data_IF_946873810597
#
_entry.id   IF_946873810597
#
_cell.length_a   1.000
_cell.length_b   1.000
_cell.length_c   1.000
_cell.angle_alpha   90.00
_cell.angle_beta   90.00
_cell.angle_gamma   90.00
#
_symmetry.space_group_name_H-M   'P 1'
#
loop_
_entity.id
_entity.type
_entity.pdbx_description
1 polymer ?
#
# COMPACT_ATOMS: atom_id res chain seq x y z
N UNK A 1 -1.76 10.55 -12.53
CA UNK A 1 -1.35 8.83 -12.09
C UNK A 1 -0.24 8.98 -11.07
N UNK A 2 -0.16 8.57 -9.90
CA UNK A 2 1.08 9.33 -8.91
C UNK A 2 2.00 8.06 -9.24
N UNK A 3 3.15 8.12 -8.73
CA UNK A 3 4.47 7.18 -8.70
C UNK A 3 5.00 7.18 -7.09
N UNK A 4 5.02 5.99 -6.77
CA UNK A 4 6.06 6.05 -5.38
C UNK A 4 6.96 7.00 -5.33
N UNK A 5 7.65 7.63 -6.09
CA UNK A 5 8.98 8.52 -6.04
C UNK A 5 8.18 9.76 -5.11
N UNK A 6 6.88 10.08 -5.98
CA UNK A 6 6.29 10.97 -5.27
C UNK A 6 5.56 11.05 -3.83
N UNK A 7 5.37 9.82 -4.06
CA UNK A 7 4.31 9.42 -2.46
C UNK A 7 5.30 9.63 -1.54
N UNK A 8 6.81 9.26 -1.65
CA UNK A 8 8.14 8.79 -0.89
C UNK A 8 8.47 10.34 -0.34
N UNK A 9 8.65 11.33 -1.45
CA UNK A 9 9.18 12.72 -1.16
C UNK A 9 7.58 13.61 -0.26
N UNK A 10 6.94 12.91 -0.91
CA UNK A 10 5.83 13.74 0.41
C UNK A 10 5.56 13.34 1.70
N UNK A 11 5.31 11.88 1.70
CA UNK A 11 5.73 11.36 3.71
C UNK A 11 7.02 11.67 4.64
N UNK A 12 7.95 11.79 3.62
CA UNK A 12 9.08 11.97 4.48
C UNK A 12 9.96 13.24 4.25
N UNK A 13 9.83 14.39 3.58
CA UNK A 13 9.88 15.42 3.32
C UNK A 13 11.65 15.47 3.11
N UNK A 14 12.12 14.59 2.73
CA UNK A 14 13.49 14.38 3.01
C UNK A 14 14.65 15.15 1.68
N UNK A 15 13.95 15.88 0.87
CA UNK A 15 13.79 16.53 -0.90
C UNK A 15 13.42 17.67 -0.20
N UNK A 16 13.43 18.90 0.08
CA UNK A 16 12.96 19.89 0.63
C UNK A 16 11.84 20.53 -0.68
N UNK A 17 12.60 20.75 -1.81
CA UNK A 17 12.12 21.01 -2.73
C UNK A 17 11.14 20.22 -3.93
N UNK A 18 11.50 18.90 -3.03
CA UNK A 18 10.52 18.27 -4.41
C UNK A 18 9.16 17.56 -3.19
N UNK A 19 9.89 17.56 -1.77
CA UNK A 19 8.14 17.57 -1.10
C UNK A 19 7.36 18.62 -1.41
N UNK A 20 7.89 19.81 -1.00
CA UNK A 20 6.94 20.95 -1.91
C UNK A 20 6.23 20.71 -2.58
N UNK A 21 6.80 20.08 -3.97
CA UNK A 21 5.99 20.12 -4.83
C UNK A 21 5.19 19.03 -4.76
N UNK A 22 5.28 17.61 -4.48
CA UNK A 22 4.70 16.75 -4.02
C UNK A 22 3.76 16.89 -3.30
N UNK A 23 3.44 17.87 -1.93
CA UNK A 23 2.54 18.74 -1.57
C UNK A 23 1.69 19.33 -2.11
N UNK A 24 2.05 19.79 -3.26
CA UNK A 24 1.03 20.99 -3.64
C UNK A 24 0.38 19.95 -4.80
N UNK A 25 1.32 19.03 -5.46
CA UNK A 25 0.24 17.92 -6.28
C UNK A 25 -1.27 17.23 -5.21
N UNK A 26 -0.51 16.51 -4.46
CA UNK A 26 -0.82 15.81 -3.60
C UNK A 26 -2.47 15.97 -2.59
N UNK A 27 -2.20 17.29 -2.10
CA UNK A 27 -3.01 17.98 -1.47
C UNK A 27 -4.04 19.23 -2.53
N UNK A 28 -3.57 19.28 -3.60
CA UNK A 28 -4.40 19.42 -4.52
C UNK A 28 -5.67 19.36 -4.56
N UNK A 29 -6.51 19.85 -5.46
CA UNK A 29 -8.29 19.43 -5.17
C UNK A 29 -8.58 18.69 -5.89
N UNK A 30 -7.39 18.49 -7.32
CA UNK A 30 -7.27 17.93 -8.54
C UNK A 30 -7.56 16.12 -7.87
N UNK A 31 -8.69 14.94 -8.76
CA UNK A 31 -8.09 13.89 -8.75
C UNK A 31 -7.28 12.64 -9.20
N UNK A 32 -6.34 12.14 -8.49
CA UNK A 32 -5.30 11.21 -8.56
C UNK A 32 -5.88 10.39 -8.49
N UNK A 33 -4.81 9.18 -9.01
CA UNK A 33 -4.88 8.16 -9.33
C UNK A 33 -3.65 7.19 -8.93
N UNK A 34 -3.34 5.91 -8.10
CA UNK A 34 -2.17 4.80 -7.90
C UNK A 34 -2.50 3.85 -8.43
N UNK A 35 -2.02 2.75 -8.29
CA UNK A 35 -1.94 1.18 -8.40
C UNK A 35 -1.54 0.99 -6.70
N UNK A 36 -2.30 0.19 -5.86
CA UNK A 36 -1.81 -0.51 -4.89
C UNK A 36 -0.09 -0.96 -5.14
N UNK A 37 0.64 -1.37 -6.26
CA UNK A 37 1.79 -1.52 -6.15
C UNK A 37 2.76 -0.41 -5.77
N UNK A 38 1.64 1.16 -5.94
CA UNK A 38 2.85 2.36 -5.57
C UNK A 38 2.79 2.29 -3.66
N UNK A 39 1.76 1.51 -2.90
CA UNK A 39 1.59 1.50 -2.00
C UNK A 39 2.69 0.41 -1.20
N UNK A 40 3.04 -0.67 -1.89
CA UNK A 40 3.42 -1.87 -1.51
C UNK A 40 5.42 -1.63 -1.68
N UNK A 41 5.53 -0.60 -3.23
CA UNK A 41 7.04 -0.08 -3.50
C UNK A 41 7.19 1.03 -1.98
N UNK A 42 6.15 2.23 -1.58
CA UNK A 42 6.19 3.31 -0.99
C UNK A 42 6.38 2.47 0.79
N UNK A 43 6.29 1.43 1.17
CA UNK A 43 6.49 0.93 2.33
C UNK A 43 7.65 0.02 2.56
N UNK A 44 7.95 -0.18 1.63
CA UNK A 44 9.35 -0.67 1.12
C UNK A 44 10.45 0.07 1.50
N UNK A 45 10.70 1.45 0.48
CA UNK A 45 11.45 2.40 0.79
C UNK A 45 11.21 3.06 2.22
N UNK A 46 9.57 3.50 2.60
CA UNK A 46 9.90 3.58 4.46
C UNK A 46 10.69 2.96 4.89
N UNK A 47 10.53 1.60 5.22
CA UNK A 47 11.01 0.88 6.18
C UNK A 47 12.38 0.33 5.63
N UNK A 48 12.84 0.49 4.54
CA UNK A 48 14.32 -0.22 4.31
C UNK A 48 15.52 1.41 4.52
N UNK A 49 14.86 2.20 3.85
CA UNK A 49 15.98 3.28 3.34
C UNK A 49 15.60 4.38 4.41
N UNK A 50 13.99 4.51 5.12
CA UNK A 50 14.20 5.41 6.16
C UNK A 50 14.10 4.96 7.56
N UNK A 51 14.20 3.81 7.70
CA UNK A 51 14.20 3.01 8.65
C UNK A 51 12.70 3.13 9.76
N UNK A 52 12.07 3.11 9.13
CA UNK A 52 10.40 3.36 9.81
C UNK A 52 10.41 2.19 10.35
N UNK A 53 9.61 2.39 11.63
CA UNK A 53 9.09 0.97 12.20
C UNK A 53 7.72 0.67 11.14
N UNK A 54 7.08 -0.83 10.69
CA UNK A 54 6.97 -1.23 9.78
C UNK A 54 5.25 -0.40 10.69
N UNK A 55 5.00 -0.39 11.33
CA UNK A 55 3.42 -0.14 12.17
C UNK A 55 3.61 1.03 11.99
N UNK A 56 4.19 2.04 11.94
CA UNK A 56 3.82 3.25 11.85
C UNK A 56 4.28 4.05 10.20
N UNK A 57 4.57 2.95 9.24
CA UNK A 57 4.45 3.06 7.87
C UNK A 57 3.26 2.37 7.40
N UNK A 58 2.93 1.20 8.02
CA UNK A 58 1.20 1.20 7.72
C UNK A 58 -0.01 1.95 8.08
N UNK A 59 0.78 3.03 9.62
CA UNK A 59 -0.32 3.55 10.09
C UNK A 59 -0.37 5.11 8.96
N UNK A 60 1.02 5.31 8.45
CA UNK A 60 0.66 6.30 7.11
C UNK A 60 0.58 6.10 6.23
N UNK A 61 0.86 5.05 5.46
CA UNK A 61 -0.10 4.64 4.58
C UNK A 61 -1.56 4.82 4.54
N UNK A 62 -2.23 4.16 5.35
CA UNK A 62 -3.79 4.46 5.49
C UNK A 62 -4.15 5.74 6.20
N UNK A 63 -3.19 6.60 6.90
CA UNK A 63 -3.89 7.88 7.16
C UNK A 63 -3.33 8.88 5.58
N UNK A 64 -2.54 8.03 4.60
CA UNK A 64 -2.33 8.74 2.98
C UNK A 64 -3.52 8.39 2.06
N UNK A 65 -3.98 7.07 2.47
CA UNK A 65 -5.22 6.64 1.63
C UNK A 65 -6.74 7.66 1.98
N UNK A 66 -6.73 7.77 3.19
CA UNK A 66 -7.92 8.78 3.77
C UNK A 66 -7.82 10.07 2.70
N UNK A 67 -6.99 10.75 2.22
CA UNK A 67 -7.52 11.61 1.23
C UNK A 67 -8.16 11.97 -0.12
N UNK A 68 -9.48 12.58 0.15
CA UNK A 68 -10.44 12.37 -0.49
C UNK A 68 -10.48 12.23 -2.18
N UNK A 69 -9.12 13.17 -2.33
CA UNK A 69 -8.47 12.94 -4.17
C UNK A 69 -7.70 11.85 -4.53
N UNK A 70 -7.32 11.22 -3.70
CA UNK A 70 -6.89 10.20 -4.31
C UNK A 70 -7.79 8.47 -4.42
N UNK A 71 -7.28 7.95 -5.60
CA UNK A 71 -8.20 7.01 -5.51
C UNK A 71 -7.31 6.11 -6.26
N UNK A 72 -7.57 4.61 -5.55
CA UNK A 72 -6.55 3.18 -6.00
C UNK A 72 -7.41 2.54 -7.27
N UNK A 73 -6.73 2.36 -8.59
CA UNK A 73 -7.16 2.02 -9.64
C UNK A 73 -7.16 0.24 -9.97
N UNK A 74 -6.80 -0.36 -9.20
CA UNK A 74 -6.88 -1.76 -9.24
C UNK A 74 -7.76 -2.37 -7.98
N UNK A 75 -7.64 -1.45 -6.67
CA UNK A 75 -8.34 -1.99 -5.44
C UNK A 75 -9.12 -0.83 -4.16
N UNK A 76 -10.19 -1.58 -4.15
CA UNK A 76 -10.99 -0.09 -3.13
C UNK A 76 -9.44 0.36 -2.01
N UNK A 77 -10.40 0.68 -1.54
CA UNK A 77 -9.03 1.89 -0.52
C UNK A 77 -9.88 1.06 1.12
N UNK A 78 -11.03 0.83 0.60
CA UNK A 78 -11.44 0.17 2.62
C UNK A 78 -10.41 -1.44 2.66
N UNK A 79 -10.45 -2.20 0.89
CA UNK A 79 -9.83 -3.50 0.85
C UNK A 79 -8.26 -3.34 1.48
N UNK A 80 -7.55 -2.66 1.07
CA UNK A 80 -6.39 -1.74 1.10
C UNK A 80 -6.00 -1.79 1.77
N UNK A 81 -6.64 -1.13 2.73
CA UNK A 81 -6.54 -0.86 4.59
C UNK A 81 -6.55 -2.02 5.32
N UNK A 82 -7.54 -2.91 5.10
CA UNK A 82 -7.53 -4.30 5.25
C UNK A 82 -6.13 -4.71 5.35
N UNK A 83 -5.84 -4.82 3.80
CA UNK A 83 -4.44 -5.50 3.71
C UNK A 83 -3.06 -4.80 4.44
N UNK A 84 -2.91 -3.62 4.33
CA UNK A 84 -2.35 -2.78 4.80
C UNK A 84 -2.59 -3.15 6.66
N UNK A 85 -3.38 -3.68 7.16
CA UNK A 85 -3.73 -3.60 8.74
C UNK A 85 -3.14 -5.33 8.92
N UNK A 86 -3.61 -6.14 8.11
CA UNK A 86 -3.01 -7.80 8.02
C UNK A 86 -1.59 -7.77 8.00
N UNK A 87 -0.89 -6.36 7.40
CA UNK A 87 0.71 -6.33 7.08
C UNK A 87 1.11 -5.50 8.27
N UNK A 88 0.41 -5.02 9.63
CA UNK A 88 0.99 -4.20 10.67
C UNK A 88 1.50 -5.12 11.76
N UNK A 89 1.23 -6.18 12.23
CA UNK A 89 1.56 -6.63 13.65
C UNK A 89 3.53 -7.36 13.48
N UNK A 90 3.57 -7.97 12.30
CA UNK A 90 4.92 -8.92 12.06
C UNK A 90 5.28 -8.72 10.87
N UNK A 91 6.25 -9.43 10.16
CA UNK A 91 7.30 -9.43 9.00
C UNK A 91 6.47 -11.11 8.44
N UNK A 92 5.42 -11.78 9.23
CA UNK A 92 4.89 -12.95 8.86
C UNK A 92 4.34 -12.80 7.35
N UNK A 93 3.57 -11.30 7.33
CA UNK A 93 2.68 -10.61 5.90
C UNK A 93 3.74 -10.20 5.23
N UNK A 94 3.69 -9.71 3.82
CA UNK A 94 4.48 -9.04 3.75
C UNK A 94 3.64 -7.99 2.74
N UNK A 95 3.93 -6.46 3.09
CA UNK A 95 3.43 -5.92 2.02
C UNK A 95 2.80 -5.92 0.68
N UNK A 96 3.32 -6.80 0.12
CA UNK A 96 3.16 -7.14 -1.32
C UNK A 96 1.65 -8.29 -1.26
N UNK A 97 2.08 -9.41 -0.72
CA UNK A 97 0.99 -10.84 -0.05
C UNK A 97 -0.20 -10.01 0.28
N UNK A 98 -0.27 -8.88 1.40
CA UNK A 98 -1.02 -8.33 2.34
C UNK A 98 -2.16 -7.55 0.96
N UNK A 99 -1.54 -7.19 -0.23
CA UNK A 99 -2.28 -6.06 -0.88
C UNK A 99 -2.59 -6.99 -1.94
N UNK A 100 -1.65 -8.57 -2.38
CA UNK A 100 -2.43 -8.86 -2.93
C UNK A 100 -3.40 -9.99 -2.79
N UNK A 101 -3.19 -9.98 -1.58
CA UNK A 101 -4.90 -11.04 -0.67
C UNK A 101 -5.93 -10.11 -0.61
N UNK A 102 -5.99 -8.64 -0.72
CA UNK A 102 -7.00 -7.77 -0.31
C UNK A 102 -7.33 -7.45 -2.10
N UNK A 103 -6.33 -7.65 -3.12
CA UNK A 103 -6.94 -7.72 -4.55
C UNK A 103 -8.10 -8.56 -4.55
N UNK A 104 -7.50 -9.79 -4.48
CA UNK A 104 -7.97 -11.35 -4.82
C UNK A 104 -9.35 -11.13 -3.79
N UNK A 105 -9.16 -11.10 -3.19
CA UNK A 105 -10.82 -10.73 -1.80
C UNK A 105 -11.79 -10.01 -2.97
N UNK A 106 -11.38 -8.75 -3.19
CA UNK A 106 -11.92 -7.46 -3.68
C UNK A 106 -12.47 -7.72 -5.32
N UNK A 107 -12.04 -8.81 -5.72
CA UNK A 107 -12.21 -9.35 -7.14
C UNK A 107 -13.53 -10.88 -6.53
N UNK A 108 -13.15 -11.11 -5.58
CA UNK A 108 -14.56 -12.48 -5.05
C UNK A 108 -13.24 -13.76 -5.80
N UNK A 109 -12.01 -13.77 -5.77
CA UNK A 109 -11.13 -14.72 -6.50
C UNK A 109 -11.65 -15.95 -5.54
N UNK A 110 -11.68 -16.89 -5.87
CA UNK A 110 -12.23 -18.48 -4.96
C UNK A 110 -10.82 -19.01 -4.83
N UNK A 111 -9.81 -19.01 -5.59
CA UNK A 111 -8.75 -19.66 -5.37
C UNK A 111 -7.58 -18.68 -5.47
N UNK A 112 -6.45 -18.47 -4.87
CA UNK A 112 -5.24 -18.09 -5.20
C UNK A 112 -3.88 -18.72 -5.42
N UNK A 113 -3.03 -18.99 -6.47
CA UNK A 113 -2.38 -19.56 -6.27
C UNK A 113 -0.91 -19.47 -6.25
N UNK A 114 -0.04 -19.87 -4.86
CA UNK A 114 1.45 -19.44 -4.36
C UNK A 114 1.61 -20.75 -4.25
N UNK A 115 3.40 -20.29 -4.45
CA UNK A 115 4.38 -21.17 -3.70
C UNK A 115 4.79 -21.08 -2.33
N UNK A 116 4.19 -19.73 -1.94
CA UNK A 116 4.78 -19.48 -0.66
C UNK A 116 3.83 -20.35 0.54
N UNK A 117 3.96 -21.04 1.30
CA UNK A 117 3.00 -21.46 2.20
C UNK A 117 2.78 -20.75 3.33
N UNK A 118 2.64 -19.43 3.51
CA UNK A 118 2.92 -18.62 4.53
C UNK A 118 1.88 -17.44 4.09
N UNK A 119 1.47 -17.30 2.52
CA UNK A 119 0.02 -16.23 2.24
C UNK A 119 -0.74 -16.43 3.09
N UNK A 120 -1.24 -15.42 3.02
CA UNK A 120 -2.33 -14.94 3.98
C UNK A 120 -3.83 -15.62 2.81
N UNK A 121 -4.22 -17.09 3.98
CA UNK A 121 -5.32 -17.53 3.27
C UNK A 121 -6.85 -17.13 4.10
N UNK A 122 -6.89 -15.72 5.02
CA UNK A 122 -8.08 -15.71 5.31
C UNK A 122 -9.48 -15.07 4.21
N UNK A 123 -10.25 -16.18 4.07
CA UNK A 123 -11.30 -16.10 3.09
C UNK A 123 -10.82 -16.13 1.97
N UNK A 124 -10.07 -16.62 1.44
CA UNK A 124 -9.70 -17.15 0.15
C UNK A 124 -8.81 -18.77 0.23
N UNK A 125 -9.25 -19.73 -0.59
CA UNK A 125 -8.72 -21.09 -0.75
C UNK A 125 -7.33 -20.22 -1.47
N UNK A 126 -6.18 -20.57 -0.59
CA UNK A 126 -5.01 -20.88 -1.18
C UNK A 126 -4.40 -22.46 -1.55
N UNK A 127 -3.78 -22.37 -2.99
CA UNK A 127 -3.50 -23.19 -3.75
C UNK A 127 -2.00 -23.42 -3.95
N UNK A 128 -1.00 -24.52 -4.04
CA UNK A 128 -0.18 -24.46 -4.43
C UNK A 128 -0.48 -25.61 -5.96
N UNK A 129 0.00 -25.06 -7.20
CA UNK A 129 -0.08 -25.40 -8.35
C UNK A 129 0.38 -27.05 -8.10
#
# INVERSE_FOLDING_TARGET
MVDTSVVVRYLTGDVPELAERAAVLLDGPDPLALHSIVLVETAFVLEKAYEISRAHVVDTLIEFLQKKNLHLLDLPKEEAILGLLLSRPSKRVAYADALLWALARSNEAQRLYTFDARFPADGIEVVEP
#
